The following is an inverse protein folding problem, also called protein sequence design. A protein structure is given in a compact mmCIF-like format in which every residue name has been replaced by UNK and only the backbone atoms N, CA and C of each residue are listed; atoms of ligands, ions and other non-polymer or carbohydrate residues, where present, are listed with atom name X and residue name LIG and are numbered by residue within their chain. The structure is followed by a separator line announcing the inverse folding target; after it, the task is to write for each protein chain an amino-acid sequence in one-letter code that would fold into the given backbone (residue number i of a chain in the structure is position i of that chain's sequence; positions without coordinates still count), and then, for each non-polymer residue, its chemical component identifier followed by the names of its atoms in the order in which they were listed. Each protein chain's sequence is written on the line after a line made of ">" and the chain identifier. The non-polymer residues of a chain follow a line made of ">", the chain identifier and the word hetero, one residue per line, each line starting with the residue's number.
data_IF_566583270845
#
_entry.id   IF_566583270845
#
_cell.length_a   1.000
_cell.length_b   1.000
_cell.length_c   1.000
_cell.angle_alpha   90.00
_cell.angle_beta   90.00
_cell.angle_gamma   90.00
#
_symmetry.space_group_name_H-M   'P 1'
#
loop_
_entity.id
_entity.type
_entity.pdbx_description
1 polymer ?
#
# COMPACT_ATOMS: atom_id res chain seq x y z
N UNK A 1 9.59 2.23 17.52
CA UNK A 1 8.13 2.90 16.81
C UNK A 1 9.17 3.69 15.75
N UNK A 2 8.96 3.54 14.40
CA UNK A 2 8.84 4.44 13.32
C UNK A 2 8.38 6.09 13.35
N UNK A 3 9.25 6.54 13.95
CA UNK A 3 8.75 8.36 13.48
C UNK A 3 8.79 8.78 12.35
N UNK A 4 7.82 9.83 12.17
CA UNK A 4 7.70 10.81 11.25
C UNK A 4 8.49 11.34 10.76
N UNK A 5 9.08 11.11 9.29
CA UNK A 5 10.14 11.90 8.57
C UNK A 5 9.75 13.72 8.42
N UNK A 6 10.97 14.48 8.53
CA UNK A 6 10.53 15.93 8.14
C UNK A 6 9.63 15.57 7.08
N UNK A 7 8.56 17.29 6.79
CA UNK A 7 7.65 17.27 6.15
C UNK A 7 8.70 18.03 4.97
N UNK A 8 8.69 17.41 3.40
CA UNK A 8 9.42 17.92 2.68
C UNK A 8 8.61 18.53 1.46
N UNK A 9 7.34 17.68 1.50
CA UNK A 9 6.03 17.41 0.12
C UNK A 9 4.76 17.94 0.73
N UNK A 10 4.32 18.65 0.57
CA UNK A 10 2.57 18.73 0.68
C UNK A 10 1.56 17.59 0.66
N UNK A 11 1.74 16.65 -0.12
CA UNK A 11 1.40 15.35 -0.03
C UNK A 11 1.81 14.31 0.45
N UNK A 12 0.91 13.51 1.51
CA UNK A 12 1.89 12.88 2.38
C UNK A 12 1.15 11.37 1.98
N UNK A 13 1.75 10.23 2.19
CA UNK A 13 1.39 9.16 1.89
C UNK A 13 2.18 8.10 3.08
N UNK A 14 0.85 7.33 4.00
CA UNK A 14 1.28 7.18 5.06
C UNK A 14 0.73 5.46 4.80
N UNK A 15 2.02 4.46 4.71
CA UNK A 15 1.73 2.95 4.28
C UNK A 15 2.44 2.66 5.37
N UNK A 16 1.75 0.76 5.70
CA UNK A 16 2.09 -0.15 6.63
C UNK A 16 3.28 -0.78 6.20
N UNK A 17 4.97 -0.85 6.65
CA UNK A 17 6.10 -1.69 6.13
C UNK A 17 6.61 -1.07 5.52
N UNK A 18 8.28 -1.35 5.11
CA UNK A 18 8.61 -0.58 4.04
C UNK A 18 8.66 -1.32 3.15
N UNK A 19 8.23 -2.41 2.76
CA UNK A 19 8.28 -3.44 1.38
C UNK A 19 6.91 -2.41 0.67
N UNK A 20 5.59 -2.09 1.67
CA UNK A 20 4.72 -1.36 0.88
C UNK A 20 5.34 0.05 0.38
N UNK A 21 5.88 0.31 1.43
CA UNK A 21 6.66 1.56 1.11
C UNK A 21 7.34 1.85 0.01
N UNK A 22 8.32 0.67 -0.53
CA UNK A 22 9.08 0.65 -1.97
C UNK A 22 8.39 0.18 -2.85
N UNK A 23 7.28 -0.56 -2.79
CA UNK A 23 6.20 -0.45 -4.14
C UNK A 23 5.58 0.50 -4.10
N UNK A 24 4.92 1.38 -3.44
CA UNK A 24 4.45 2.71 -3.41
C UNK A 24 5.51 4.22 -4.78
N UNK A 25 6.72 3.78 -4.07
CA UNK A 25 7.99 4.45 -4.42
C UNK A 25 7.88 3.96 -6.51
N UNK A 26 7.83 2.77 -6.49
CA UNK A 26 8.53 2.15 -7.71
C UNK A 26 7.05 2.29 -8.70
N UNK A 27 5.77 2.19 -8.31
CA UNK A 27 4.51 2.47 -8.56
C UNK A 27 4.38 3.72 -9.37
N UNK A 28 4.92 5.05 -8.13
CA UNK A 28 4.15 6.32 -8.25
C UNK A 28 5.79 6.77 -9.93
N UNK A 29 7.53 6.27 -9.93
CA UNK A 29 7.45 6.04 -11.27
C UNK A 29 7.34 5.70 -12.17
N UNK A 30 6.28 4.80 -12.17
CA UNK A 30 5.83 4.35 -13.23
C UNK A 30 4.82 5.45 -13.97
N UNK A 31 4.11 5.76 -12.70
CA UNK A 31 2.88 6.27 -13.21
C UNK A 31 3.46 8.15 -13.59
N UNK A 32 4.25 8.38 -13.56
CA UNK A 32 5.05 9.72 -13.63
C UNK A 32 4.18 10.78 -12.54
N UNK A 33 3.77 9.97 -11.58
CA UNK A 33 3.70 10.49 -10.13
C UNK A 33 5.01 10.92 -9.34
N UNK A 34 4.62 12.44 -8.70
CA UNK A 34 5.70 13.44 -8.52
C UNK A 34 5.13 13.99 -7.36
N UNK A 35 5.93 14.46 -5.88
CA UNK A 35 5.45 15.70 -5.23
C UNK A 35 4.20 14.74 -4.07
N UNK A 36 5.02 13.61 -3.94
CA UNK A 36 3.99 12.30 -3.03
C UNK A 36 5.09 12.07 -2.01
N UNK A 37 5.39 12.62 -0.68
CA UNK A 37 6.28 11.83 0.49
C UNK A 37 5.91 10.85 0.95
N UNK A 38 6.71 9.69 1.29
CA UNK A 38 5.95 8.08 1.31
C UNK A 38 6.64 8.79 3.32
N UNK A 39 5.55 8.08 3.70
CA UNK A 39 5.86 8.03 5.81
C UNK A 39 5.19 6.23 5.97
N UNK A 40 6.54 5.69 6.78
CA UNK A 40 5.79 4.48 7.29
C UNK A 40 5.77 4.26 8.99
N UNK A 41 4.99 3.82 9.11
CA UNK A 41 3.60 3.63 10.19
C UNK A 41 4.13 2.68 11.17
N UNK A 42 5.04 1.55 10.41
CA UNK A 42 5.59 0.44 11.28
C UNK A 42 4.35 -0.78 11.20
N UNK A 43 3.85 -0.88 12.34
CA UNK A 43 2.93 -1.95 12.40
C UNK A 43 1.37 -1.85 12.59
N UNK A 44 0.79 -2.55 12.45
CA UNK A 44 -1.03 -2.62 12.35
C UNK A 44 -1.53 -1.43 13.94
N UNK A 45 -0.70 -1.95 14.95
CA UNK A 45 -0.88 -1.15 16.35
C UNK A 45 -0.53 0.11 16.53
N UNK A 46 0.37 1.13 15.58
CA UNK A 46 1.63 1.95 15.13
C UNK A 46 0.60 3.42 14.67
N UNK A 47 -0.19 2.54 13.86
CA UNK A 47 -0.96 4.27 13.49
C UNK A 47 -1.62 5.60 14.12
N UNK A 48 -2.19 5.04 15.22
CA UNK A 48 -2.98 6.08 15.96
C UNK A 48 -1.77 6.90 16.42
N UNK A 49 -0.57 6.33 17.33
CA UNK A 49 0.41 7.31 17.76
C UNK A 49 1.39 7.53 16.65
N UNK A 50 1.13 7.33 15.21
CA UNK A 50 2.16 7.97 13.99
C UNK A 50 1.47 8.91 13.96
N UNK A 51 0.08 9.01 13.83
CA UNK A 51 -0.67 10.01 13.27
C UNK A 51 -0.52 11.38 14.11
N UNK A 52 -0.53 10.63 15.48
CA UNK A 52 -0.66 12.22 16.54
C UNK A 52 1.03 12.53 16.47
N UNK A 53 1.74 11.92 16.25
CA UNK A 53 3.31 12.65 16.11
C UNK A 53 3.65 13.44 14.45
N UNK A 54 2.72 12.43 13.79
CA UNK A 54 2.73 13.38 12.74
C UNK A 54 2.30 14.50 12.59
N UNK A 55 0.93 14.81 12.78
CA UNK A 55 0.00 16.03 13.35
C UNK A 55 0.87 17.25 14.03
N UNK A 56 1.71 16.70 14.80
CA UNK A 56 2.55 17.75 15.58
C UNK A 56 3.66 17.75 14.84
N UNK A 57 4.02 18.19 14.06
CA UNK A 57 5.52 17.82 13.34
C UNK A 57 5.51 19.67 12.76
N UNK A 58 6.19 20.12 12.93
CA UNK A 58 6.59 21.10 11.77
C UNK A 58 6.22 21.69 10.99
N UNK A 59 5.55 22.27 10.30
CA UNK A 59 5.13 22.29 8.98
C UNK A 59 3.65 21.28 8.36
N UNK A 60 2.92 20.56 9.63
CA UNK A 60 1.89 19.26 8.80
C UNK A 60 0.74 20.44 8.74
N UNK A 61 0.33 21.41 9.60
CA UNK A 61 -0.85 21.97 9.22
C UNK A 61 -0.63 23.29 8.50
N UNK A 62 0.41 23.97 8.29
CA UNK A 62 0.48 24.84 6.83
C UNK A 62 0.63 24.75 5.53
N UNK A 63 1.19 23.46 4.99
CA UNK A 63 1.73 22.47 4.06
C UNK A 63 0.95 21.47 3.86
N UNK A 64 0.98 20.74 4.66
CA UNK A 64 -0.38 19.07 4.13
C UNK A 64 -1.32 19.79 3.67
N UNK A 65 -1.71 19.55 2.47
CA UNK A 65 -2.80 19.34 1.69
C UNK A 65 -3.59 18.31 1.17
N UNK A 66 -2.35 16.87 1.28
CA UNK A 66 -3.34 15.90 0.77
C UNK A 66 -2.91 14.84 1.90
N UNK A 67 -3.67 13.58 2.50
CA UNK A 67 -3.02 12.59 3.30
C UNK A 67 -3.78 11.64 2.70
N UNK A 68 -2.95 10.39 2.51
CA UNK A 68 -3.17 9.01 2.00
C UNK A 68 -2.62 8.22 3.03
N UNK A 69 -3.41 7.33 3.53
CA UNK A 69 -3.40 5.81 4.11
C UNK A 69 -3.41 4.63 3.31
N UNK A 70 -2.77 4.29 3.36
CA UNK A 70 -2.45 2.63 3.20
C UNK A 70 -2.53 1.61 4.38
N UNK A 71 -3.47 0.68 4.20
CA UNK A 71 -3.40 -0.57 5.24
C UNK A 71 -4.04 -1.89 4.66
N UNK A 72 -3.07 -2.91 5.04
CA UNK A 72 -3.54 -4.38 4.48
C UNK A 72 -5.10 -4.45 5.42
N UNK A 73 -5.62 -5.17 4.93
CA UNK A 73 -7.22 -5.75 5.45
C UNK A 73 -7.01 -6.83 6.35
N UNK A 74 -5.87 -7.41 6.23
CA UNK A 74 -5.56 -8.80 7.06
C UNK A 74 -6.88 -9.85 6.66
N UNK A 75 -7.32 -9.93 8.41
CA UNK A 75 -8.34 -11.19 7.91
C UNK A 75 -9.77 -9.96 7.82
N UNK A 76 -9.82 -9.29 7.48
CA UNK A 76 -11.60 -8.16 7.24
C UNK A 76 -11.22 -6.88 7.51
N UNK A 77 -11.35 -6.64 6.15
CA UNK A 77 -11.04 -5.04 5.48
C UNK A 77 -12.04 -4.41 6.03
N UNK A 78 -13.36 -4.23 6.51
CA UNK A 78 -14.25 -3.08 7.45
C UNK A 78 -13.69 -3.03 8.46
N UNK A 79 -12.94 -4.38 9.50
CA UNK A 79 -12.49 -3.63 10.74
C UNK A 79 -11.12 -2.79 10.37
N UNK A 80 -10.21 -3.00 9.12
CA UNK A 80 -9.06 -2.73 9.02
C UNK A 80 -9.45 -0.77 8.63
N UNK A 81 -10.27 -0.53 7.91
CA UNK A 81 -10.75 0.77 7.68
C UNK A 81 -11.22 1.06 8.59
N UNK A 82 -12.00 0.88 9.68
CA UNK A 82 -12.48 1.39 10.47
C UNK A 82 -11.00 1.72 11.95
N UNK A 83 -10.48 0.55 12.02
CA UNK A 83 -9.46 1.10 12.64
C UNK A 83 -8.66 2.58 11.94
N UNK A 84 -8.49 2.69 10.42
CA UNK A 84 -7.66 3.88 10.03
C UNK A 84 -8.66 5.02 10.45
N UNK A 85 -10.29 4.74 10.36
CA UNK A 85 -11.49 5.91 10.40
C UNK A 85 -10.92 6.11 12.34
N UNK A 86 -10.70 5.48 13.32
CA UNK A 86 -10.87 5.58 14.26
C UNK A 86 -9.63 6.65 14.85
N UNK A 87 -7.95 6.01 13.90
CA UNK A 87 -6.94 6.96 14.29
C UNK A 87 -6.89 8.49 13.55
N UNK A 88 -7.84 8.36 12.64
CA UNK A 88 -8.09 10.09 12.20
C UNK A 88 -8.91 10.75 12.94
N UNK A 89 -10.18 10.13 13.37
CA UNK A 89 -10.95 10.51 14.55
C UNK A 89 -9.73 11.16 15.68
N UNK A 90 -9.47 10.24 16.37
CA UNK A 90 -8.46 10.56 17.15
C UNK A 90 -7.37 11.85 17.41
N UNK A 91 -7.33 12.38 16.01
CA UNK A 91 -6.45 13.19 15.88
C UNK A 91 -6.91 14.36 15.23
N UNK A 92 -8.63 14.83 14.96
CA UNK A 92 -9.41 15.40 14.47
C UNK A 92 -8.66 15.85 13.25
N UNK A 93 -8.55 14.91 12.62
CA UNK A 93 -8.74 14.62 10.97
C UNK A 93 -9.74 14.27 10.06
N UNK A 94 -10.31 14.74 8.88
CA UNK A 94 -11.07 14.37 8.05
C UNK A 94 -11.59 12.85 8.15
N UNK A 95 -12.23 12.27 8.02
CA UNK A 95 -12.53 10.48 8.52
C UNK A 95 -13.12 10.14 7.08
N UNK A 96 -13.04 9.55 6.03
CA UNK A 96 -13.84 9.03 4.88
C UNK A 96 -14.86 8.03 5.59
N UNK A 97 -15.97 8.38 4.56
CA UNK A 97 -16.69 7.41 4.91
C UNK A 97 -17.32 5.79 4.65
N UNK A 98 -16.21 5.68 3.77
CA UNK A 98 -15.48 4.61 2.63
C UNK A 98 -14.07 5.06 2.11
N UNK A 99 -13.41 3.56 1.63
CA UNK A 99 -12.63 3.26 0.95
C UNK A 99 -12.44 4.55 -0.32
N UNK A 100 -10.94 4.76 -1.08
CA UNK A 100 -11.16 5.45 -2.30
C UNK A 100 -12.14 6.62 -2.41
N UNK A 101 -12.95 7.41 -1.47
CA UNK A 101 -13.95 8.33 -1.50
C UNK A 101 -13.31 9.35 -0.48
N UNK A 102 -11.98 10.15 -1.09
CA UNK A 102 -11.42 11.37 -0.35
C UNK A 102 -12.12 12.58 0.19
N UNK A 103 -12.21 13.07 1.30
CA UNK A 103 -12.86 14.06 2.18
C UNK A 103 -11.86 15.25 2.81
N UNK A 104 -12.31 15.92 2.92
CA UNK A 104 -11.82 17.47 3.55
C UNK A 104 -11.09 17.91 2.35
N UNK A 105 -10.28 18.94 2.90
CA UNK A 105 -9.87 19.93 1.98
C UNK A 105 -8.33 20.62 2.41
N UNK A 106 -7.89 20.64 3.84
CA UNK A 106 -6.33 20.80 3.92
C UNK A 106 -6.16 20.25 5.21
N UNK A 107 -6.21 19.18 5.51
CA UNK A 107 -5.67 17.89 4.67
C UNK A 107 -6.73 17.29 4.05
N UNK A 108 -6.76 17.19 2.92
CA UNK A 108 -7.69 16.32 2.08
C UNK A 108 -7.41 14.70 2.28
N UNK A 109 -7.88 14.03 3.02
CA UNK A 109 -7.59 12.70 3.74
C UNK A 109 -8.90 11.60 2.55
N UNK A 110 -7.51 10.69 2.05
CA UNK A 110 -7.98 9.57 1.16
C UNK A 110 -7.54 8.04 1.91
N UNK A 111 -8.34 6.53 1.79
CA UNK A 111 -8.14 5.64 2.34
C UNK A 111 -7.48 4.66 1.29
N UNK A 112 -6.94 3.48 1.38
CA UNK A 112 -6.56 2.41 0.35
C UNK A 112 -6.33 1.21 1.63
N UNK A 113 -7.50 0.43 1.61
CA UNK A 113 -7.37 -0.89 2.01
C UNK A 113 -6.96 -1.88 1.11
N UNK A 114 -5.65 -2.91 1.10
CA UNK A 114 -5.34 -4.17 0.51
C UNK A 114 -5.44 -5.17 0.58
N UNK A 115 -6.06 -5.99 0.04
CA UNK A 115 -6.22 -5.55 -1.45
C UNK A 115 -7.52 -4.70 -1.83
N UNK A 116 -8.43 -4.83 -1.36
CA UNK A 116 -9.78 -4.15 -1.79
C UNK A 116 -10.40 -3.94 -0.60
N UNK A 117 -11.22 -3.18 -0.92
CA UNK A 117 -12.38 -2.82 0.66
C UNK A 117 -13.09 -3.71 0.77
N UNK A 118 -13.22 -5.47 -0.12
CA UNK A 118 -14.24 -6.36 0.39
C UNK A 118 -13.60 -7.65 0.94
N UNK A 119 -12.46 -7.91 0.35
CA UNK A 119 -11.24 -9.03 0.07
C UNK A 119 -10.37 -9.12 1.60
N UNK A 120 -10.34 -9.75 2.65
CA UNK A 120 -8.89 -10.43 3.11
C UNK A 120 -7.88 -10.46 2.38
N UNK A 121 -6.66 -9.62 3.03
CA UNK A 121 -5.40 -9.90 2.68
C UNK A 121 -4.62 -8.60 2.42
N UNK A 122 -3.43 -8.82 2.00
CA UNK A 122 -2.36 -7.53 2.11
C UNK A 122 -1.78 -7.35 0.57
N UNK A 123 -0.92 -6.34 0.34
CA UNK A 123 -0.27 -5.89 -0.96
C UNK A 123 0.24 -7.32 -1.72
N UNK A 124 1.14 -8.26 -1.03
CA UNK A 124 1.49 -9.89 -1.51
C UNK A 124 -0.21 -9.88 -2.47
N UNK A 125 -1.36 -9.84 -1.90
CA UNK A 125 -2.77 -10.81 -2.71
C UNK A 125 -2.73 -9.69 -3.82
N UNK A 126 -2.71 -8.47 -4.40
CA UNK A 126 -2.77 -7.50 -5.36
C UNK A 126 -1.86 -8.00 -6.25
N UNK A 127 -0.20 -8.30 -5.68
CA UNK A 127 0.83 -8.62 -6.68
C UNK A 127 0.41 -9.95 -6.61
N UNK A 128 0.00 -10.99 -6.13
CA UNK A 128 -0.16 -12.28 -6.66
C UNK A 128 -1.22 -12.00 -7.74
N UNK A 129 -2.89 -11.40 -7.97
CA UNK A 129 -3.76 -10.99 -8.95
C UNK A 129 -3.16 -10.73 -10.11
N UNK A 130 -1.72 -9.23 -9.76
CA UNK A 130 -0.99 -8.57 -11.39
C UNK A 130 -0.61 -10.09 -11.93
N UNK A 131 0.05 -11.05 -11.52
CA UNK A 131 0.95 -11.77 -11.84
C UNK A 131 0.15 -12.94 -12.44
N UNK A 132 -1.19 -13.21 -12.05
CA UNK A 132 -1.95 -14.45 -12.03
C UNK A 132 -1.77 -15.45 -13.74
N UNK A 133 -1.85 -14.61 -14.38
CA UNK A 133 -1.53 -15.02 -15.91
C UNK A 133 -0.40 -15.31 -16.51
N UNK A 134 0.60 -14.85 -15.97
CA UNK A 134 1.86 -15.60 -16.01
C UNK A 134 2.77 -16.62 -16.06
N UNK A 135 3.02 -17.67 -16.56
CA UNK A 135 3.37 -19.00 -16.81
C UNK A 135 4.31 -19.50 -16.12
N UNK A 136 4.70 -19.00 -14.89
CA UNK A 136 5.38 -19.29 -13.83
C UNK A 136 4.49 -19.80 -12.84
N UNK A 137 3.50 -18.84 -12.21
CA UNK A 137 2.41 -19.00 -11.12
C UNK A 137 2.02 -20.71 -11.62
N UNK A 138 1.65 -21.32 -12.48
CA UNK A 138 1.44 -23.12 -12.38
C UNK A 138 2.53 -23.29 -12.03
N UNK A 139 3.87 -22.88 -11.66
CA UNK A 139 4.99 -24.09 -11.52
C UNK A 139 4.87 -23.33 -10.09
N UNK A 140 4.56 -22.24 -9.51
CA UNK A 140 4.34 -21.74 -8.33
C UNK A 140 3.25 -22.59 -7.38
N UNK A 141 1.99 -22.56 -7.73
CA UNK A 141 0.92 -23.50 -7.14
C UNK A 141 1.48 -25.29 -7.25
N UNK A 142 2.24 -25.51 -7.75
CA UNK A 142 2.36 -27.44 -7.85
C UNK A 142 3.84 -27.37 -6.91
N UNK A 143 4.54 -26.26 -6.73
CA UNK A 143 5.20 -26.15 -5.67
C UNK A 143 5.13 -26.18 -4.63
N UNK A 144 3.86 -25.17 -4.13
CA UNK A 144 3.33 -25.33 -2.49
C UNK A 144 2.29 -26.86 -2.92
N UNK A 145 1.92 -27.14 -4.05
CA UNK A 145 1.11 -28.18 -3.69
C UNK A 145 1.94 -29.56 -2.89
N UNK A 146 3.30 -29.62 -4.17
CA UNK A 146 4.13 -30.99 -3.27
C UNK A 146 4.65 -30.07 -2.04
N UNK A 147 4.80 -29.39 -1.30
CA UNK A 147 5.25 -28.56 0.17
C UNK A 147 4.37 -29.48 1.15
N UNK A 148 3.22 -28.84 0.25
CA UNK A 148 1.99 -29.43 1.49
C UNK A 148 1.72 -31.16 1.67
N UNK A 149 2.02 -31.80 0.84
CA UNK A 149 1.92 -33.12 0.45
C UNK A 149 3.19 -33.93 0.61
N UNK A 150 4.56 -33.18 0.98
CA UNK A 150 5.85 -34.04 1.49
C UNK A 150 5.41 -33.62 2.91
N UNK A 151 5.83 -32.46 3.65
CA UNK A 151 5.97 -31.84 4.56
C UNK A 151 4.60 -31.78 5.91
N UNK A 152 2.94 -32.01 5.06
CA UNK A 152 2.41 -31.66 6.30
C UNK A 152 1.93 -30.11 6.74
N UNK A 153 2.96 -29.38 6.14
CA UNK A 153 2.45 -27.98 6.32
C UNK A 153 2.86 -27.33 5.37
N UNK A 154 2.28 -25.75 5.51
CA UNK A 154 2.66 -25.09 4.29
C UNK A 154 2.75 -23.81 5.36
N UNK A 155 2.90 -22.55 4.44
CA UNK A 155 3.64 -21.11 5.18
C UNK A 155 2.60 -20.38 5.73
N UNK A 156 2.85 -19.99 7.00
CA UNK A 156 1.30 -19.10 7.59
C UNK A 156 0.53 -17.85 6.64
N UNK A 157 1.35 -17.34 6.09
CA UNK A 157 1.47 -16.47 4.99
C UNK A 157 1.52 -16.74 3.62
N UNK A 158 0.42 -17.85 2.97
CA UNK A 158 0.65 -18.07 1.78
C UNK A 158 1.11 -17.38 0.41
N UNK A 159 0.46 -15.83 0.66
CA UNK A 159 0.63 -14.93 -0.42
C UNK A 159 1.79 -14.56 -0.25
N UNK A 160 2.19 -14.27 0.71
CA UNK A 160 3.97 -13.92 0.86
C UNK A 160 4.78 -14.72 0.14
N UNK A 161 4.66 -16.07 0.48
CA UNK A 161 5.14 -16.97 0.09
C UNK A 161 5.46 -17.50 -1.11
N UNK A 162 4.07 -16.99 -1.41
CA UNK A 162 4.11 -17.52 -3.80
C UNK A 162 4.61 -16.24 -4.35
N UNK A 163 4.91 -14.88 -3.92
CA UNK A 163 5.00 -14.18 -4.26
C UNK A 163 6.38 -14.04 -4.30
N UNK A 164 7.39 -14.70 -3.38
CA UNK A 164 8.90 -15.07 -3.03
C UNK A 164 8.86 -16.25 -4.28
N UNK A 165 8.67 -16.99 -3.65
CA UNK A 165 8.35 -18.19 -4.76
C UNK A 165 8.46 -17.74 -6.68
N UNK A 166 7.66 -17.08 -6.73
CA UNK A 166 7.01 -16.37 -8.33
C UNK A 166 8.53 -15.39 -8.15
N UNK A 167 8.90 -14.23 -7.66
CA UNK A 167 10.39 -13.41 -7.82
C UNK A 167 11.56 -14.51 -7.81
N UNK A 168 11.97 -15.58 -7.24
CA UNK A 168 12.55 -16.42 -7.08
C UNK A 168 12.82 -17.16 -8.47
N UNK A 169 12.22 -17.21 -9.50
CA UNK A 169 12.01 -17.46 -10.68
C UNK A 169 12.20 -16.54 -11.62
N UNK A 170 12.46 -15.49 -11.29
CA UNK A 170 12.82 -14.16 -12.40
C UNK A 170 14.33 -14.13 -12.14
N UNK A 171 15.00 -13.77 -13.65
CA UNK A 171 16.68 -13.46 -13.99
C UNK A 171 17.13 -13.42 -12.88
N UNK A 172 16.74 -12.20 -11.83
CA UNK A 172 17.61 -11.24 -10.52
C UNK A 172 16.53 -12.28 -9.35
N UNK A 173 16.69 -13.12 -8.67
CA UNK A 173 16.51 -13.58 -7.67
C UNK A 173 16.18 -12.91 -6.47
N UNK A 174 15.18 -12.87 -5.32
CA UNK A 174 15.91 -11.64 -4.08
C UNK A 174 15.47 -10.71 -4.27
N UNK A 175 14.92 -9.79 -5.30
CA UNK A 175 14.81 -8.38 -5.35
C UNK A 175 13.53 -8.43 -4.31
N UNK A 176 13.63 -7.10 -3.45
CA UNK A 176 12.75 -6.86 -2.56
C UNK A 176 11.47 -6.38 -3.72
N UNK A 177 10.32 -6.22 -3.11
CA UNK A 177 9.42 -6.17 -4.23
C UNK A 177 9.17 -4.21 -4.79
N UNK A 178 9.85 -3.40 -4.43
CA UNK A 178 10.18 -2.36 -4.75
C UNK A 178 10.88 -2.44 -5.93
N UNK A 179 12.01 -3.40 -5.95
CA UNK A 179 12.72 -3.48 -6.75
C UNK A 179 12.66 -4.03 -8.40
N UNK A 180 11.69 -5.13 -7.98
CA UNK A 180 11.13 -6.12 -8.49
C UNK A 180 10.28 -5.41 -9.56
N UNK A 181 9.21 -4.64 -8.83
CA UNK A 181 8.26 -3.65 -9.24
C UNK A 181 9.16 -2.71 -10.37
N UNK A 182 10.29 -2.00 -10.57
CA UNK A 182 10.78 -1.36 -11.20
C UNK A 182 11.69 -2.19 -12.08
N UNK A 183 12.07 -3.86 -11.79
CA UNK A 183 12.67 -4.54 -13.12
C UNK A 183 11.17 -5.37 -13.67
N UNK A 184 10.18 -4.83 -13.67
CA UNK A 184 8.97 -5.18 -14.67
C UNK A 184 8.82 -6.33 -14.58
N UNK A 185 8.92 -6.94 -13.22
CA UNK A 185 8.23 -8.47 -12.50
C UNK A 185 7.25 -8.85 -12.57
N UNK A 186 6.44 -7.34 -12.01
CA UNK A 186 4.92 -7.70 -10.91
C UNK A 186 3.57 -6.56 -12.20
N UNK A 187 4.02 -6.07 -13.63
CA UNK A 187 3.09 -6.04 -14.52
C UNK A 187 2.00 -4.77 -13.63
N UNK A 188 2.72 -3.89 -13.60
CA UNK A 188 2.51 -2.65 -12.98
C UNK A 188 0.88 -1.76 -14.07
N UNK A 189 0.88 -2.37 -14.88
CA UNK A 189 0.09 -2.28 -16.50
C UNK A 189 -2.03 -2.70 -15.67
N UNK A 190 -1.33 -4.24 -14.77
CA UNK A 190 -2.30 -5.24 -14.59
C UNK A 190 -3.55 -3.96 -14.44
N UNK A 191 -4.34 -4.39 -14.27
CA UNK A 191 -5.97 -4.27 -13.91
C UNK A 191 -6.05 -4.06 -12.13
N UNK A 192 -5.43 -5.45 -11.79
CA UNK A 192 -5.08 -5.76 -10.40
C UNK A 192 -5.11 -4.16 -9.63
N UNK A 193 -4.09 -3.53 -10.48
CA UNK A 193 -3.90 -1.90 -9.79
C UNK A 193 -4.65 -1.15 -9.66
N UNK A 194 -6.21 -0.97 -10.10
CA UNK A 194 -6.98 0.02 -10.25
C UNK A 194 -7.35 0.91 -9.13
N UNK A 195 -7.59 0.24 -7.99
CA UNK A 195 -7.61 1.06 -6.77
C UNK A 195 -6.67 1.55 -6.16
N UNK A 196 -5.14 1.40 -6.47
CA UNK A 196 -3.81 1.78 -6.60
C UNK A 196 -4.01 3.03 -7.31
N UNK A 197 -4.08 3.00 -8.40
CA UNK A 197 -4.22 4.03 -9.56
C UNK A 197 -5.02 5.44 -8.58
N UNK A 198 -6.36 4.59 -8.83
CA UNK A 198 -7.66 5.78 -8.51
C UNK A 198 -7.02 6.26 -7.24
N UNK A 199 -6.38 5.56 -5.91
CA UNK A 199 -5.82 5.95 -4.71
C UNK A 199 -5.01 7.39 -4.66
N UNK A 200 -3.77 6.91 -5.60
CA UNK A 200 -2.89 8.20 -6.19
C UNK A 200 -3.29 9.09 -6.85
N UNK A 201 -3.98 9.17 -8.00
CA UNK A 201 -5.06 10.33 -8.73
C UNK A 201 -5.24 11.48 -7.69
N UNK A 202 -6.28 10.51 -6.51
CA UNK A 202 -6.90 10.93 -5.96
C UNK A 202 -6.43 12.20 -4.74
N UNK A 203 -4.92 11.42 -4.17
CA UNK A 203 -3.74 12.06 -3.57
C UNK A 203 -3.17 13.40 -4.10
N UNK A 204 -3.30 13.28 -5.65
CA UNK A 204 -2.76 14.52 -6.59
C UNK A 204 -3.80 15.27 -6.41
N UNK A 205 -5.17 15.55 -6.33
CA UNK A 205 -5.99 16.24 -6.40
C UNK A 205 -6.55 16.55 -7.81
N UNK A 206 -7.82 17.51 -7.93
CA UNK A 206 -8.49 17.97 -8.91
C UNK A 206 -6.93 18.38 -9.88
N UNK A 207 -6.87 17.61 -10.85
CA UNK A 207 -5.69 18.45 -11.85
C UNK A 207 -6.36 19.59 -12.56
N UNK A 208 -6.20 20.73 -12.27
CA UNK A 208 -6.20 21.86 -12.26
C UNK A 208 -5.62 22.54 -13.56
N UNK A 209 -6.32 22.15 -14.39
CA UNK A 209 -6.09 23.51 -15.59
C UNK A 209 -5.47 24.50 -15.47
N UNK A 210 -4.44 24.40 -16.20
CA UNK A 210 -3.59 25.53 -15.95
C UNK A 210 -4.57 27.21 -16.48
N UNK A 211 -4.48 27.76 -15.24
CA UNK A 211 -5.35 29.17 -15.75
C UNK A 211 -4.36 30.16 -17.19
#
# INVERSE_FOLDING_TARGET
>A
MPDPREIIEAKQLVVEGKDTGAFFEAFMDDMGVTGIQIQNFGGVRELSVFLKALCIMPGFKAQVTSLGIVRDAETNPVAAFRSVCGALNGVGLPTPAQPLVPVGQSPRVCVLILPDAATPGMLETVLLRAVADDPAMECVDRYFRCVGQQTGSLPANMPKAQIQAFLASRPRPGLLTGYAARAGYLGLDSPAYDDVRQFLQALQGPTGLPA
#
